data_IF_251353141540
#
_entry.id   IF_251353141540
#
_cell.length_a   1.000
_cell.length_b   1.000
_cell.length_c   1.000
_cell.angle_alpha   90.00
_cell.angle_beta   90.00
_cell.angle_gamma   90.00
#
_symmetry.space_group_name_H-M   'P 1'
#
loop_
_entity.id
_entity.type
_entity.pdbx_description
1 polymer ?
#
# COMPACT_ATOMS: atom_id res chain seq x y z
N UNK A 1 -4.85 19.13 -1.09
CA UNK A 1 -4.57 17.74 0.12
C UNK A 1 -3.11 17.21 0.35
N UNK A 2 -2.30 16.59 0.96
CA UNK A 2 -0.89 16.06 1.37
C UNK A 2 -1.40 15.24 0.21
N UNK A 3 -0.77 14.63 -0.05
CA UNK A 3 -1.08 13.06 -0.88
C UNK A 3 0.33 12.39 -0.71
N UNK A 4 0.55 11.09 -0.73
CA UNK A 4 1.72 10.08 -0.92
C UNK A 4 1.26 9.98 -2.23
N UNK A 5 2.44 9.50 -2.90
CA UNK A 5 2.27 9.41 -4.15
C UNK A 5 4.04 8.24 -4.16
N UNK A 6 3.78 7.05 -4.02
CA UNK A 6 5.21 6.26 -4.52
C UNK A 6 5.07 5.59 -6.06
N UNK A 7 6.44 5.60 -6.59
CA UNK A 7 6.29 4.92 -7.79
C UNK A 7 7.35 3.73 -7.62
N UNK A 8 7.20 2.51 -7.56
CA UNK A 8 8.17 1.73 -7.95
C UNK A 8 8.00 0.58 -9.14
N UNK A 9 9.51 0.70 -9.62
CA UNK A 9 9.22 -0.13 -10.86
C UNK A 9 9.04 -1.75 -10.70
N UNK A 10 8.45 -2.54 -11.73
CA UNK A 10 7.46 -3.60 -11.53
C UNK A 10 8.33 -4.59 -13.04
N UNK A 11 9.67 -5.21 -12.76
CA UNK A 11 9.71 -5.91 -14.25
C UNK A 11 9.18 -7.50 -13.92
N UNK A 12 7.77 -7.79 -13.06
CA UNK A 12 7.61 -8.92 -13.24
C UNK A 12 5.81 -9.11 -13.90
N UNK A 13 5.88 -7.51 -14.77
CA UNK A 13 4.70 -7.59 -15.19
C UNK A 13 3.29 -7.09 -14.74
N UNK A 14 2.12 -7.10 -14.66
CA UNK A 14 0.99 -6.70 -14.38
C UNK A 14 0.28 -7.96 -13.21
N UNK A 15 0.17 -8.69 -13.80
CA UNK A 15 -0.07 -9.92 -13.67
C UNK A 15 0.19 -10.96 -12.42
N UNK A 16 1.60 -10.86 -12.35
CA UNK A 16 2.63 -11.32 -11.47
C UNK A 16 2.65 -10.67 -9.92
N UNK A 17 2.97 -9.43 -10.52
CA UNK A 17 2.78 -8.43 -9.18
C UNK A 17 1.69 -8.21 -8.50
N UNK A 18 0.10 -7.68 -9.29
CA UNK A 18 -0.74 -8.21 -9.00
C UNK A 18 -0.94 -9.75 -7.56
N UNK A 19 -0.64 -10.59 -8.53
CA UNK A 19 -0.77 -12.13 -7.86
C UNK A 19 0.03 -12.11 -6.29
N UNK A 20 1.40 -11.20 -6.27
CA UNK A 20 2.30 -11.52 -5.24
C UNK A 20 1.47 -10.34 -4.11
N UNK A 21 1.03 -8.94 -4.93
CA UNK A 21 0.58 -7.85 -3.92
C UNK A 21 -0.91 -9.05 -2.97
N UNK A 22 -1.11 -9.84 -3.66
CA UNK A 22 -2.47 -10.08 -2.73
C UNK A 22 -2.18 -10.87 -1.72
N UNK A 23 -1.06 -11.93 -2.10
CA UNK A 23 -0.78 -12.55 -0.77
C UNK A 23 0.30 -12.18 0.40
N UNK A 24 0.53 -11.09 -0.07
CA UNK A 24 1.59 -10.09 0.71
C UNK A 24 0.58 -9.57 1.43
N UNK A 25 -0.65 -8.54 1.07
CA UNK A 25 -1.75 -8.37 2.07
C UNK A 25 -2.41 -9.00 2.57
N UNK A 26 -2.66 -10.52 2.12
CA UNK A 26 -2.69 -11.48 3.49
C UNK A 26 -2.10 -11.26 4.50
N UNK A 27 -0.78 -11.39 3.90
CA UNK A 27 0.43 -11.38 5.63
C UNK A 27 0.17 -10.51 5.79
N UNK A 28 0.05 -9.32 5.43
CA UNK A 28 -0.13 -8.01 6.19
C UNK A 28 -0.96 -7.83 6.91
N UNK A 29 -2.35 -8.51 6.29
CA UNK A 29 -3.64 -8.41 8.10
C UNK A 29 -3.03 -9.39 8.30
N UNK A 30 -2.23 -10.36 8.57
CA UNK A 30 -2.69 -11.28 9.89
C UNK A 30 -1.86 -10.65 10.61
N UNK A 31 -0.48 -10.32 9.93
CA UNK A 31 0.63 -9.04 10.90
C UNK A 31 0.53 -8.61 11.66
N UNK A 32 -0.31 -7.37 10.98
CA UNK A 32 -0.20 -5.98 11.88
C UNK A 32 -1.84 -6.45 11.99
N UNK A 33 -2.95 -7.57 12.60
CA UNK A 33 -4.17 -7.09 13.04
C UNK A 33 -4.00 -6.62 13.87
N UNK A 34 -3.26 -6.88 14.88
CA UNK A 34 -3.04 -6.21 16.53
C UNK A 34 -2.25 -4.76 16.02
N UNK A 35 -2.80 -4.37 14.81
CA UNK A 35 -1.74 -3.32 15.15
C UNK A 35 -3.16 -2.27 14.27
N UNK A 36 -3.56 -2.41 13.33
CA UNK A 36 -4.44 -2.22 12.28
C UNK A 36 -5.48 -2.86 12.29
N UNK A 37 -7.27 -1.97 12.37
CA UNK A 37 -8.74 -2.43 12.56
C UNK A 37 -9.01 -1.74 11.54
N UNK A 38 -9.92 -2.73 11.06
CA UNK A 38 -10.82 -1.87 9.89
C UNK A 38 -10.08 -2.02 8.45
N UNK A 39 -9.54 -3.04 8.56
CA UNK A 39 -8.50 -3.24 7.34
C UNK A 39 -9.91 -3.53 6.30
N UNK A 40 -10.04 -2.57 5.19
CA UNK A 40 -10.73 -3.03 3.90
C UNK A 40 -10.00 -2.83 2.85
N UNK A 41 -9.99 -3.55 2.19
CA UNK A 41 -9.13 -3.82 0.68
C UNK A 41 -10.57 -4.44 -0.54
N UNK A 42 -10.12 -3.80 -1.36
CA UNK A 42 -11.05 -3.81 -2.19
C UNK A 42 -10.42 -4.18 -3.48
N UNK A 43 -9.90 -5.04 -4.36
CA UNK A 43 -9.47 -4.71 -5.39
C UNK A 43 -10.77 -4.68 -6.82
N UNK A 44 -10.15 -3.38 -7.73
CA UNK A 44 -10.72 -3.28 -8.69
C UNK A 44 -9.93 -2.96 -9.96
N UNK A 45 -10.37 -3.75 -10.71
CA UNK A 45 -9.21 -4.42 -11.65
C UNK A 45 -7.93 -4.62 -11.33
N UNK A 46 -7.10 -3.65 -11.97
CA UNK A 46 -5.87 -3.29 -11.42
C UNK A 46 -5.01 -2.45 -10.32
N UNK A 47 -6.21 -1.95 -9.80
CA UNK A 47 -6.41 -0.82 -8.65
C UNK A 47 -6.88 -1.71 -7.36
N UNK A 48 -5.70 -1.57 -6.23
CA UNK A 48 -5.96 -2.32 -4.77
C UNK A 48 -6.70 -0.88 -4.17
N UNK A 49 -8.06 -0.49 -4.01
CA UNK A 49 -8.30 0.56 -2.55
C UNK A 49 -8.26 -0.39 -1.22
N UNK A 50 -7.45 0.64 -0.51
CA UNK A 50 -7.48 0.13 0.79
C UNK A 50 -8.10 1.25 1.44
N UNK A 51 -8.31 0.74 2.90
CA UNK A 51 -8.60 1.48 3.90
C UNK A 51 -8.17 0.80 5.39
N UNK A 52 -7.92 1.41 6.57
CA UNK A 52 -7.54 0.88 7.40
C UNK A 52 -7.48 2.00 8.71
N UNK A 53 -7.61 1.96 10.19
CA UNK A 53 -7.22 2.33 11.14
C UNK A 53 -5.84 1.92 11.69
N UNK A 54 -5.12 2.87 12.30
CA UNK A 54 -4.01 2.13 13.10
C UNK A 54 -3.41 3.69 14.45
N UNK A 55 -3.25 3.31 15.12
CA UNK A 55 -3.05 4.23 16.25
C UNK A 55 -4.11 5.32 16.57
N UNK A 56 -5.46 5.69 16.12
CA UNK A 56 -6.30 6.10 15.96
C UNK A 56 -6.37 6.96 14.68
N UNK A 57 -5.77 6.77 13.67
CA UNK A 57 -5.65 7.70 12.54
C UNK A 57 -6.44 6.51 11.36
N UNK A 58 -7.50 7.07 10.46
CA UNK A 58 -8.15 6.63 9.52
C UNK A 58 -6.75 6.82 7.88
N UNK A 59 -6.39 5.79 7.80
CA UNK A 59 -5.60 6.06 6.51
C UNK A 59 -5.97 5.57 4.95
N UNK A 60 -6.01 5.90 3.99
CA UNK A 60 -7.14 5.58 2.77
C UNK A 60 -5.89 5.28 1.72
N UNK A 61 -5.94 4.90 1.18
CA UNK A 61 -5.34 4.98 -0.38
C UNK A 61 -5.49 4.06 -1.85
N UNK A 62 -4.71 4.03 -2.58
CA UNK A 62 -5.42 3.11 -3.47
C UNK A 62 -3.60 2.06 -4.02
N UNK A 63 -3.53 1.49 -4.51
CA UNK A 63 -2.29 0.74 -5.01
C UNK A 63 -2.77 0.56 -6.36
N UNK A 64 -2.04 1.09 -7.67
CA UNK A 64 -1.89 1.08 -9.43
C UNK A 64 -1.38 -0.21 -9.70
N UNK A 65 -1.41 -0.76 -9.99
CA UNK A 65 -0.85 -2.01 -10.37
C UNK A 65 -0.70 -1.73 -12.66
N UNK A 66 0.40 -1.26 -12.77
CA UNK A 66 0.83 -1.29 -13.97
C UNK A 66 2.17 -1.89 -14.66
N UNK A 67 2.19 -2.09 -16.16
CA UNK A 67 2.43 -3.20 -16.34
C UNK A 67 4.43 -2.81 -15.79
N UNK A 68 4.50 -1.98 -16.30
CA UNK A 68 6.09 -1.63 -16.22
C UNK A 68 6.50 -1.33 -14.55
N UNK A 69 5.30 -0.41 -13.62
CA UNK A 69 5.40 -0.17 -12.47
C UNK A 69 4.08 -0.19 -11.69
N UNK A 70 4.47 0.21 -10.16
CA UNK A 70 3.41 0.16 -8.87
C UNK A 70 3.13 1.60 -8.54
N UNK A 71 1.89 1.95 -8.68
CA UNK A 71 1.63 3.50 -8.23
C UNK A 71 0.65 3.10 -6.94
N UNK A 72 1.77 4.04 -5.82
CA UNK A 72 0.87 3.80 -4.29
C UNK A 72 0.62 5.62 -3.73
N UNK A 73 -0.69 6.04 -3.79
CA UNK A 73 -1.65 6.78 -3.74
C UNK A 73 -2.21 6.84 -2.36
N UNK A 74 -1.80 7.44 -1.59
CA UNK A 74 -2.01 7.73 -0.18
C UNK A 74 -2.51 8.58 0.21
N UNK A 75 -3.99 8.92 1.38
CA UNK A 75 -4.17 10.10 2.08
C UNK A 75 -3.92 10.20 3.61
N UNK A 76 -2.53 10.71 4.16
CA UNK A 76 -2.57 10.96 5.30
C UNK A 76 -3.34 11.69 5.91
N UNK A 77 -3.50 11.97 7.47
CA UNK A 77 -3.93 12.57 8.28
C UNK A 77 -3.07 14.08 8.47
N UNK A 78 -3.03 15.16 9.18
CA UNK A 78 -2.00 15.91 9.12
C UNK A 78 -1.17 15.34 10.75
N UNK A 79 -1.67 14.74 11.34
CA UNK A 79 -1.29 14.33 12.81
C UNK A 79 -0.40 13.10 12.59
N UNK A 80 -0.28 12.78 11.50
CA UNK A 80 0.60 11.43 10.72
C UNK A 80 1.64 12.00 9.71
N UNK A 81 1.74 13.29 9.74
CA UNK A 81 3.03 13.48 9.08
C UNK A 81 4.20 14.37 9.58
N UNK A 82 4.40 13.45 11.05
CA UNK A 82 6.00 13.41 11.05
C UNK A 82 6.54 12.19 10.93
N UNK A 83 5.07 10.97 10.66
CA UNK A 83 5.68 9.79 9.62
C UNK A 83 5.75 9.40 8.67
N UNK A 84 5.01 10.84 7.68
CA UNK A 84 4.84 10.24 6.41
C UNK A 84 5.85 9.78 5.98
N UNK A 85 7.50 10.24 5.85
CA UNK A 85 8.62 9.90 5.39
C UNK A 85 8.96 8.53 5.37
N UNK A 86 8.77 7.57 6.68
CA UNK A 86 9.24 6.52 7.42
C UNK A 86 8.05 5.52 6.73
N UNK A 87 6.57 5.82 6.59
CA UNK A 87 5.54 5.33 5.89
C UNK A 87 5.74 5.52 4.80
N UNK A 88 6.33 5.92 3.61
CA UNK A 88 7.05 5.95 2.05
C UNK A 88 7.54 5.10 2.09
N UNK A 89 9.09 5.21 3.14
CA UNK A 89 10.33 4.34 2.62
C UNK A 89 9.75 2.93 3.03
N UNK A 90 8.97 2.60 4.11
CA UNK A 90 8.70 1.41 4.28
C UNK A 90 7.85 0.74 3.39
N UNK A 91 6.89 1.44 2.88
CA UNK A 91 5.96 1.24 1.41
C UNK A 91 6.72 1.04 0.27
N UNK A 92 7.70 2.15 0.20
CA UNK A 92 8.73 1.42 -1.00
C UNK A 92 9.42 0.33 -0.87
N UNK A 93 9.98 0.05 0.36
CA UNK A 93 10.91 -1.19 0.59
C UNK A 93 10.21 -2.27 0.27
N UNK A 94 9.17 -2.71 1.47
CA UNK A 94 8.20 -3.73 0.94
C UNK A 94 8.37 -3.99 -0.45
N UNK A 95 7.04 -2.86 -1.40
CA UNK A 95 6.83 -3.47 -2.44
C UNK A 95 8.25 -3.39 -3.35
N UNK A 96 9.54 -3.01 -3.33
CA UNK A 96 10.50 -3.41 -3.97
C UNK A 96 11.05 -4.83 -3.58
N UNK A 97 11.27 -4.66 -2.28
CA UNK A 97 11.10 -6.29 -1.61
C UNK A 97 9.91 -7.54 -2.44
N UNK A 98 8.79 -7.26 -2.78
CA UNK A 98 7.91 -8.14 -3.86
C UNK A 98 8.16 -8.36 -4.89
N UNK A 99 8.50 -7.48 -5.67
CA UNK A 99 8.54 -6.53 -6.76
C UNK A 99 9.92 -6.96 -7.72
N UNK A 100 11.05 -7.37 -6.68
CA UNK A 100 11.93 -7.82 -7.03
C UNK A 100 12.22 -8.96 -7.46
#
# INVERSE_FOLDING_TARGET
MPNMNIVVPNPLGKEAAKTKLKNFLETVRSKYKDQVSNLEETWVDDTLNYSFKTYGFAIKGQLIVEESQVVVNGALPMAAFAFRGKIEQSIKTELEKQLA
#
